data_IF_780752657679
#
_entry.id   IF_780752657679
#
_cell.length_a   1.000
_cell.length_b   1.000
_cell.length_c   1.000
_cell.angle_alpha   90.00
_cell.angle_beta   90.00
_cell.angle_gamma   90.00
#
_symmetry.space_group_name_H-M   'P 1'
#
loop_
_entity.id
_entity.type
_entity.pdbx_description
1 polymer ?
#
# COMPACT_ATOMS: atom_id res chain seq x y z
N UNK A 1 9.39 10.31 -23.39
CA UNK A 1 10.42 10.76 -22.40
C UNK A 1 11.32 8.88 -22.07
N UNK A 2 12.45 9.03 -22.09
CA UNK A 2 12.68 7.51 -22.04
C UNK A 2 12.88 6.90 -20.62
N UNK A 3 12.71 6.26 -20.34
CA UNK A 3 11.55 6.00 -19.18
C UNK A 3 13.53 5.24 -18.45
N UNK A 4 14.46 6.06 -17.71
CA UNK A 4 15.06 5.87 -17.02
C UNK A 4 14.98 5.24 -15.42
N UNK A 5 15.00 3.96 -15.27
CA UNK A 5 15.11 3.42 -14.36
C UNK A 5 15.64 3.86 -13.60
N UNK A 6 15.77 3.99 -11.94
CA UNK A 6 16.00 3.95 -10.59
C UNK A 6 17.63 3.14 -10.90
N UNK A 7 18.90 3.35 -10.37
CA UNK A 7 19.82 2.61 -10.82
C UNK A 7 20.81 2.69 -9.08
N UNK A 8 22.00 1.55 -8.73
CA UNK A 8 22.96 1.79 -8.01
C UNK A 8 24.13 1.46 -8.77
N UNK A 9 25.27 2.02 -9.34
CA UNK A 9 26.54 2.23 -9.84
C UNK A 9 26.85 1.16 -8.34
N UNK A 10 27.82 0.34 -8.61
CA UNK A 10 28.86 -0.09 -7.82
C UNK A 10 30.19 -0.88 -8.55
N UNK A 11 31.31 -0.87 -7.39
CA UNK A 11 32.25 -1.71 -7.89
C UNK A 11 32.23 -2.96 -7.41
N UNK A 12 32.96 -3.89 -7.59
CA UNK A 12 33.18 -5.31 -7.18
C UNK A 12 34.28 -6.09 -7.34
N UNK A 13 35.55 -6.38 -6.43
CA UNK A 13 36.81 -7.12 -6.63
C UNK A 13 36.79 -8.41 -7.12
N UNK A 14 36.12 -9.54 -6.78
CA UNK A 14 35.64 -10.64 -6.59
C UNK A 14 34.86 -11.13 -7.60
N UNK A 15 34.98 -11.79 -8.70
CA UNK A 15 33.61 -11.94 -9.42
C UNK A 15 32.69 -13.24 -9.18
N UNK A 16 33.24 -14.25 -8.04
CA UNK A 16 32.41 -15.23 -7.25
C UNK A 16 31.37 -14.08 -6.76
N UNK A 17 31.60 -13.08 -5.83
CA UNK A 17 30.57 -12.38 -4.49
C UNK A 17 29.56 -12.28 -5.89
N UNK A 18 30.23 -11.12 -7.27
CA UNK A 18 29.01 -10.58 -8.01
C UNK A 18 28.00 -11.86 -8.44
N UNK A 19 28.44 -13.07 -9.03
CA UNK A 19 28.05 -13.89 -9.23
C UNK A 19 26.79 -14.77 -7.72
N UNK A 20 27.25 -14.75 -6.92
CA UNK A 20 26.34 -14.81 -5.91
C UNK A 20 25.23 -13.98 -5.29
N UNK A 21 25.86 -12.45 -5.57
CA UNK A 21 24.73 -11.18 -5.38
C UNK A 21 23.83 -11.28 -6.54
N UNK A 22 24.16 -11.65 -7.94
CA UNK A 22 22.82 -11.87 -8.92
C UNK A 22 22.38 -13.39 -8.77
N UNK A 23 22.65 -14.29 -8.22
CA UNK A 23 22.02 -15.42 -7.98
C UNK A 23 21.01 -15.02 -6.77
N UNK A 24 21.23 -14.58 -6.05
CA UNK A 24 20.34 -13.81 -4.54
C UNK A 24 19.29 -12.60 -4.92
N UNK A 25 19.94 -11.78 -5.74
CA UNK A 25 18.97 -10.74 -6.31
C UNK A 25 18.06 -11.01 -7.51
N UNK A 26 18.06 -12.36 -8.17
CA UNK A 26 17.18 -13.18 -8.97
C UNK A 26 16.16 -13.74 -7.96
N UNK A 27 16.66 -14.46 -6.74
CA UNK A 27 15.64 -15.26 -5.64
C UNK A 27 14.77 -13.94 -5.56
N UNK A 28 15.17 -12.80 -4.81
CA UNK A 28 14.89 -11.54 -4.18
C UNK A 28 13.52 -11.36 -5.12
N UNK A 29 14.28 -10.81 -6.34
CA UNK A 29 13.39 -10.39 -7.54
C UNK A 29 12.44 -11.07 -7.90
N UNK A 30 12.25 -12.46 -7.68
CA UNK A 30 11.26 -13.68 -8.14
C UNK A 30 10.32 -13.39 -6.85
N UNK A 31 10.46 -13.17 -5.53
CA UNK A 31 9.75 -13.50 -4.44
C UNK A 31 9.14 -12.44 -4.50
N UNK A 32 9.86 -10.74 -4.66
CA UNK A 32 9.18 -9.59 -4.79
C UNK A 32 8.35 -9.22 -5.72
N UNK A 33 8.67 -9.37 -7.15
CA UNK A 33 7.92 -9.08 -8.25
C UNK A 33 6.61 -9.83 -8.49
N UNK A 34 6.89 -11.48 -8.05
CA UNK A 34 5.73 -11.94 -8.18
C UNK A 34 4.96 -12.49 -7.10
N UNK A 35 5.02 -11.91 -5.90
CA UNK A 35 4.88 -12.01 -4.47
C UNK A 35 4.71 -13.24 -4.07
N UNK A 36 5.45 -14.25 -3.92
CA UNK A 36 5.72 -15.06 -3.46
C UNK A 36 6.37 -15.13 -2.29
N UNK A 37 5.88 -15.54 -1.24
CA UNK A 37 6.22 -15.40 0.31
C UNK A 37 7.69 -17.10 0.30
N UNK A 38 8.69 -17.29 1.23
CA UNK A 38 9.17 -17.55 1.26
C UNK A 38 9.79 -17.95 2.79
N UNK A 39 9.66 -18.82 2.80
CA UNK A 39 9.84 -19.12 4.84
C UNK A 39 11.41 -19.20 5.40
N UNK A 40 11.85 -18.36 6.74
CA UNK A 40 13.18 -18.34 7.43
C UNK A 40 14.04 -19.24 6.46
N UNK A 41 14.13 -20.76 6.39
CA UNK A 41 14.86 -21.51 6.20
C UNK A 41 15.88 -21.30 4.99
N UNK A 42 14.83 -20.91 3.92
CA UNK A 42 15.18 -20.68 2.24
C UNK A 42 15.78 -18.96 2.57
N UNK A 43 15.62 -18.35 3.02
CA UNK A 43 16.15 -17.03 2.78
C UNK A 43 17.82 -17.96 3.50
N UNK A 44 17.62 -18.28 4.76
CA UNK A 44 19.02 -18.45 5.06
C UNK A 44 20.20 -18.89 3.91
N UNK A 45 19.71 -20.11 3.20
CA UNK A 45 20.40 -20.89 2.26
C UNK A 45 20.28 -19.96 0.90
N UNK A 46 19.34 -19.13 0.84
CA UNK A 46 19.55 -18.10 -0.48
C UNK A 46 20.74 -17.14 -0.71
N UNK A 47 21.43 -17.07 0.77
CA UNK A 47 22.50 -16.30 0.66
C UNK A 47 23.83 -17.14 1.20
N UNK A 48 24.94 -16.78 0.88
CA UNK A 48 26.15 -17.12 1.08
C UNK A 48 26.81 -16.86 2.46
N UNK A 49 27.25 -17.77 2.75
CA UNK A 49 28.03 -17.59 4.30
C UNK A 49 28.35 -15.94 4.66
N UNK A 50 29.38 -15.85 3.55
CA UNK A 50 30.01 -14.67 3.88
C UNK A 50 29.06 -13.27 3.98
N UNK A 51 28.19 -13.45 3.21
CA UNK A 51 27.35 -12.57 3.64
C UNK A 51 26.31 -12.43 4.82
N UNK A 52 25.94 -13.69 4.97
CA UNK A 52 25.07 -13.49 6.33
C UNK A 52 25.94 -13.32 7.57
N UNK A 53 27.52 -13.53 7.80
CA UNK A 53 28.58 -13.20 8.43
C UNK A 53 28.43 -11.78 8.72
N UNK A 54 27.34 -10.73 8.12
CA UNK A 54 27.69 -9.09 8.42
C UNK A 54 26.24 -9.05 8.82
N UNK A 55 25.35 -9.73 8.94
CA UNK A 55 23.83 -9.43 9.53
C UNK A 55 24.12 -9.75 11.33
N UNK A 56 23.23 -9.13 12.32
CA UNK A 56 22.87 -9.71 13.57
C UNK A 56 21.45 -10.34 13.31
N UNK A 57 21.31 -11.29 13.94
CA UNK A 57 20.33 -12.02 14.58
C UNK A 57 19.47 -11.97 15.63
N UNK A 58 18.21 -12.28 15.90
CA UNK A 58 17.94 -12.03 17.59
C UNK A 58 17.85 -14.04 17.84
N UNK A 59 17.24 -13.58 19.44
CA UNK A 59 17.65 -14.69 19.93
C UNK A 59 16.69 -15.83 19.67
N UNK A 60 15.35 -15.13 18.92
CA UNK A 60 13.81 -15.57 18.66
C UNK A 60 14.43 -16.02 16.87
N UNK A 61 15.08 -15.85 16.19
CA UNK A 61 15.23 -16.11 14.72
C UNK A 61 15.61 -17.32 14.50
N UNK A 62 15.37 -18.20 13.53
CA UNK A 62 16.23 -19.01 13.02
C UNK A 62 18.28 -18.92 12.54
N UNK A 63 18.99 -19.15 13.25
CA UNK A 63 20.23 -18.89 13.02
C UNK A 63 20.88 -20.09 12.15
N UNK A 64 22.04 -19.33 11.62
CA UNK A 64 23.21 -20.37 10.98
C UNK A 64 23.89 -20.81 12.12
N UNK A 65 24.60 -22.04 11.62
CA UNK A 65 25.18 -22.43 12.58
C UNK A 65 26.89 -21.96 12.72
N UNK A 66 26.98 -20.77 12.84
CA UNK A 66 28.26 -20.24 12.56
C UNK A 66 28.12 -18.95 13.19
N UNK A 67 29.23 -17.80 13.45
CA UNK A 67 28.77 -16.85 14.09
C UNK A 67 28.82 -15.92 12.92
N UNK A 68 27.89 -14.77 13.09
CA UNK A 68 27.72 -13.90 12.59
C UNK A 68 28.04 -12.13 13.54
N UNK A 69 27.56 -10.90 12.86
CA UNK A 69 27.94 -9.77 13.17
C UNK A 69 27.49 -9.46 14.86
N UNK A 70 28.12 -8.83 15.47
CA UNK A 70 27.20 -8.51 17.16
C UNK A 70 26.52 -7.51 16.60
N UNK A 71 25.83 -6.90 17.68
CA UNK A 71 24.59 -6.21 17.57
C UNK A 71 25.61 -4.71 17.93
N UNK A 72 25.44 -4.06 16.77
CA UNK A 72 26.01 -2.26 17.19
C UNK A 72 25.02 -1.59 16.82
N UNK A 73 25.15 -0.18 16.70
CA UNK A 73 24.30 0.85 16.54
C UNK A 73 24.58 1.25 14.80
N UNK A 74 25.77 0.40 14.26
CA UNK A 74 25.46 0.30 12.67
C UNK A 74 25.21 -0.89 11.96
N UNK A 75 24.85 -2.13 12.77
CA UNK A 75 24.37 -3.75 12.05
C UNK A 75 23.00 -3.67 11.69
N UNK A 76 22.77 -4.39 10.81
CA UNK A 76 21.27 -4.79 10.53
C UNK A 76 21.07 -6.25 10.58
N UNK A 77 19.94 -6.16 11.18
CA UNK A 77 19.03 -7.36 11.07
C UNK A 77 18.55 -7.92 10.00
N UNK A 78 19.46 -9.40 9.93
CA UNK A 78 19.12 -10.02 9.03
C UNK A 78 17.26 -9.97 8.08
N UNK A 79 16.90 -10.62 8.92
CA UNK A 79 14.94 -10.76 8.64
C UNK A 79 14.71 -9.25 8.31
N UNK A 80 15.04 -8.33 9.23
CA UNK A 80 14.34 -7.03 9.02
C UNK A 80 14.76 -6.55 7.44
N UNK A 81 16.15 -7.11 7.31
CA UNK A 81 16.40 -6.57 5.66
C UNK A 81 15.57 -7.33 4.49
N UNK A 82 15.25 -8.39 4.68
CA UNK A 82 14.76 -9.74 3.88
C UNK A 82 13.26 -9.27 3.75
N UNK A 83 12.17 -8.75 4.89
CA UNK A 83 11.18 -8.25 4.73
C UNK A 83 10.97 -6.98 4.25
N UNK A 84 12.05 -5.93 4.06
CA UNK A 84 12.65 -4.54 3.19
C UNK A 84 12.46 -5.35 1.97
N UNK A 85 13.10 -6.12 1.65
CA UNK A 85 13.67 -6.43 0.34
C UNK A 85 12.67 -7.12 -0.46
N UNK A 86 12.22 -8.15 0.11
CA UNK A 86 10.47 -9.36 -0.40
C UNK A 86 9.68 -8.88 -0.75
N UNK A 87 8.92 -7.74 0.68
CA UNK A 87 8.01 -7.08 0.76
C UNK A 87 7.85 -5.71 0.67
N UNK A 88 8.05 -5.35 1.81
CA UNK A 88 8.04 -3.85 1.86
C UNK A 88 8.54 -2.74 1.05
N UNK A 89 9.22 -2.79 0.15
CA UNK A 89 10.06 -1.95 -1.10
C UNK A 89 8.95 -1.44 -2.18
N UNK A 90 8.85 -0.35 -2.26
CA UNK A 90 7.67 -0.04 -3.33
C UNK A 90 8.07 0.47 -4.73
N UNK A 91 8.91 -0.99 -5.00
CA UNK A 91 9.77 -0.54 -6.60
C UNK A 91 9.65 -2.48 -7.04
N UNK A 92 9.58 -2.31 -8.13
CA UNK A 92 10.08 -3.43 -8.96
C UNK A 92 11.57 -3.45 -9.46
N UNK A 93 11.96 -4.62 -9.05
CA UNK A 93 13.60 -5.36 -9.39
C UNK A 93 12.97 -5.37 -10.86
N UNK A 94 14.40 -4.42 -11.67
CA UNK A 94 14.75 -4.63 -13.00
C UNK A 94 15.59 -5.57 -13.62
N UNK A 95 16.52 -5.13 -12.84
CA UNK A 95 17.82 -6.48 -13.51
C UNK A 95 19.01 -5.80 -12.65
N UNK A 96 20.11 -6.72 -12.72
CA UNK A 96 21.50 -6.71 -12.13
C UNK A 96 22.53 -7.29 -12.99
N UNK A 97 22.94 -6.47 -13.34
CA UNK A 97 24.23 -6.73 -14.24
C UNK A 97 25.68 -5.86 -14.48
N UNK A 98 26.58 -6.50 -14.96
CA UNK A 98 27.80 -6.23 -15.47
C UNK A 98 27.92 -5.20 -16.54
N UNK A 99 28.09 -3.88 -16.31
CA UNK A 99 28.43 -2.62 -17.00
C UNK A 99 30.00 -3.12 -17.78
N UNK A 100 30.78 -2.93 -17.09
CA UNK A 100 32.47 -3.21 -17.14
C UNK A 100 32.91 -4.15 -16.58
N UNK A 101 34.21 -4.15 -16.83
CA UNK A 101 35.34 -4.87 -15.67
C UNK A 101 35.00 -4.76 -14.43
N UNK A 102 35.07 -5.39 -13.38
CA UNK A 102 34.79 -5.28 -12.09
C UNK A 102 33.62 -3.75 -11.67
N UNK A 103 32.96 -3.73 -12.26
CA UNK A 103 31.62 -2.67 -12.18
C UNK A 103 30.17 -3.10 -12.71
N UNK A 104 29.88 -3.28 -11.35
CA UNK A 104 27.89 -3.32 -11.47
C UNK A 104 26.68 -2.26 -11.45
N UNK A 105 26.10 -2.44 -12.32
CA UNK A 105 24.37 -1.37 -12.24
C UNK A 105 23.33 -2.74 -11.69
N UNK A 106 22.86 -2.24 -10.64
CA UNK A 106 21.44 -2.40 -10.21
C UNK A 106 20.61 -1.74 -10.95
N UNK A 107 19.34 -2.25 -11.05
CA UNK A 107 18.22 -1.68 -11.64
C UNK A 107 16.89 -1.68 -11.28
N UNK A 108 16.48 -0.83 -10.89
CA UNK A 108 14.99 -0.76 -10.13
C UNK A 108 14.33 0.35 -10.39
N UNK A 109 12.88 0.17 -10.84
CA UNK A 109 11.41 1.15 -11.03
C UNK A 109 10.72 1.30 -9.44
N UNK A 110 11.26 2.30 -9.03
CA UNK A 110 10.24 2.90 -7.93
C UNK A 110 8.81 3.54 -8.23
N UNK A 111 7.51 2.90 -7.36
CA UNK A 111 6.61 3.04 -7.78
C UNK A 111 6.37 4.46 -7.22
N UNK A 112 6.65 4.73 -6.09
CA UNK A 112 6.57 6.15 -4.98
C UNK A 112 7.34 6.49 -4.81
N UNK A 113 7.80 8.00 -4.34
CA UNK A 113 8.62 8.19 -3.11
C UNK A 113 7.79 8.51 -1.91
N UNK A 114 8.73 8.73 -0.92
CA UNK A 114 10.14 7.54 -0.54
C UNK A 114 9.44 6.44 -0.37
N UNK A 115 9.96 5.04 -1.95
CA UNK A 115 10.03 3.99 -2.09
C UNK A 115 9.78 2.95 -0.72
N UNK A 116 10.41 3.35 0.42
CA UNK A 116 11.67 2.40 1.62
C UNK A 116 12.85 3.17 1.87
N UNK A 117 13.28 3.74 0.90
CA UNK A 117 14.48 4.51 1.26
C UNK A 117 15.80 3.71 0.37
N UNK A 118 16.75 4.51 -0.12
CA UNK A 118 17.87 3.82 -1.07
C UNK A 118 19.14 2.59 0.07
N UNK A 119 19.14 2.90 1.75
CA UNK A 119 19.73 2.16 2.18
C UNK A 119 19.57 0.63 2.44
N UNK A 120 18.36 0.05 2.09
CA UNK A 120 18.10 -1.34 2.25
C UNK A 120 18.69 -2.37 0.85
N UNK A 121 18.94 -1.42 -0.16
CA UNK A 121 19.31 -2.20 -1.33
C UNK A 121 21.03 -1.46 -1.11
N UNK A 122 21.38 -0.65 -0.47
CA UNK A 122 22.78 -0.52 -0.18
C UNK A 122 23.47 -1.37 0.26
N UNK A 123 22.95 -2.07 1.38
CA UNK A 123 22.94 -2.96 2.50
C UNK A 123 23.22 -4.04 2.07
N UNK A 124 22.26 -4.29 1.20
CA UNK A 124 21.84 -5.93 0.34
C UNK A 124 23.86 -5.86 -0.54
N UNK A 125 23.79 -4.97 -1.21
CA UNK A 125 25.04 -4.82 -2.15
C UNK A 125 26.24 -4.71 -1.41
N UNK A 126 26.51 -4.16 -0.06
CA UNK A 126 27.47 -4.02 0.30
C UNK A 126 27.57 -5.17 1.13
N UNK A 127 26.63 -6.25 1.67
CA UNK A 127 26.65 -7.64 2.26
C UNK A 127 27.29 -8.82 1.22
N UNK A 128 27.44 -8.75 0.50
CA UNK A 128 28.01 -9.51 -1.43
C UNK A 128 29.55 -8.57 -1.29
N UNK A 129 29.54 -7.87 -0.45
CA UNK A 129 31.08 -6.84 -1.12
C UNK A 129 31.46 -5.90 -1.69
N UNK A 130 30.32 -5.88 -2.58
CA UNK A 130 29.90 -4.56 -3.67
C UNK A 130 30.12 -3.07 -3.18
N UNK A 131 30.62 -2.49 -4.11
CA UNK A 131 30.56 -1.00 -2.69
C UNK A 131 30.04 -0.35 -3.97
N UNK A 132 29.19 0.43 -3.47
CA UNK A 132 28.15 1.26 -4.39
C UNK A 132 28.72 2.82 -3.92
N UNK A 133 28.75 3.32 -5.48
CA UNK A 133 29.10 4.88 -6.11
C UNK A 133 28.39 5.79 -6.39
N UNK A 134 27.65 5.48 -6.98
CA UNK A 134 27.04 6.04 -7.41
C UNK A 134 24.72 5.46 -7.29
N UNK A 135 24.08 6.55 -6.83
CA UNK A 135 22.74 5.67 -6.80
C UNK A 135 21.84 7.11 -7.37
N UNK A 136 20.75 6.56 -8.58
CA UNK A 136 19.95 7.55 -8.42
C UNK A 136 18.49 7.08 -7.74
N UNK A 137 18.03 7.59 -6.66
CA UNK A 137 16.68 7.03 -6.04
C UNK A 137 15.20 8.06 -6.43
N UNK A 138 15.09 8.42 -8.05
CA UNK A 138 14.10 8.87 -8.26
C UNK A 138 13.71 10.46 -7.67
N UNK A 139 14.36 10.73 -6.92
CA UNK A 139 14.43 12.12 -6.42
C UNK A 139 15.78 12.52 -7.23
N UNK A 140 16.98 12.24 -7.16
CA UNK A 140 18.32 12.46 -7.89
C UNK A 140 19.46 11.46 -7.53
N UNK A 141 20.25 12.11 -8.13
CA UNK A 141 21.47 10.98 -8.14
C UNK A 141 22.59 11.98 -7.22
N UNK A 142 22.92 10.97 -6.26
CA UNK A 142 23.74 11.42 -5.38
C UNK A 142 25.29 10.00 -5.54
N UNK A 143 26.28 10.68 -4.82
CA UNK A 143 27.49 9.90 -4.93
C UNK A 143 27.17 9.08 -3.08
N UNK A 144 27.54 8.17 -3.52
CA UNK A 144 27.82 7.26 -2.22
C UNK A 144 29.04 7.86 -1.05
N UNK A 145 29.20 8.08 -0.03
CA UNK A 145 29.89 7.98 0.90
C UNK A 145 29.68 7.41 2.07
N UNK A 146 30.25 6.92 2.37
CA UNK A 146 30.23 5.71 3.64
C UNK A 146 29.65 6.90 5.18
N UNK A 147 30.17 8.16 4.76
CA UNK A 147 29.90 8.96 6.15
C UNK A 147 28.70 9.91 6.31
N UNK A 148 28.08 9.85 5.04
CA UNK A 148 27.13 10.56 4.69
C UNK A 148 25.78 9.98 5.76
N UNK A 149 25.70 8.63 5.47
CA UNK A 149 24.63 7.58 6.03
C UNK A 149 24.88 7.97 7.45
N UNK A 150 25.86 7.96 8.27
CA UNK A 150 26.15 7.65 9.41
C UNK A 150 25.83 9.11 10.00
N UNK A 151 25.77 10.28 9.47
CA UNK A 151 25.39 11.69 10.20
C UNK A 151 23.59 11.45 10.31
N UNK A 152 23.16 10.87 9.71
CA UNK A 152 21.36 10.66 9.32
C UNK A 152 21.36 9.80 10.98
N UNK A 153 22.24 9.07 11.02
CA UNK A 153 22.19 7.76 12.20
C UNK A 153 22.78 8.51 13.49
N UNK A 154 23.50 9.56 13.49
CA UNK A 154 24.08 10.38 14.50
C UNK A 154 23.19 11.09 15.40
N UNK A 155 21.99 11.81 14.70
CA UNK A 155 21.38 13.22 15.36
C UNK A 155 21.15 12.54 16.48
N UNK A 156 21.22 11.38 17.34
CA UNK A 156 20.67 11.08 18.75
C UNK A 156 21.33 11.65 20.15
N UNK A 157 20.39 12.50 20.19
CA UNK A 157 21.26 13.20 21.92
C UNK A 157 21.32 12.70 22.87
N UNK A 158 22.48 12.97 22.90
CA UNK A 158 23.37 12.50 24.74
C UNK A 158 22.79 13.64 25.45
N UNK A 159 21.88 13.16 26.41
CA UNK A 159 21.76 14.19 27.75
C UNK A 159 22.20 13.30 29.25
N UNK A 160 23.31 13.46 29.18
CA UNK A 160 24.36 13.00 30.23
C UNK A 160 23.96 13.47 31.61
N UNK A 161 23.20 15.04 31.52
CA UNK A 161 23.30 15.73 32.74
C UNK A 161 21.61 15.89 33.24
N UNK A 162 20.57 15.16 32.88
CA UNK A 162 19.45 15.32 33.28
C UNK A 162 18.26 14.05 33.50
N UNK A 163 19.62 12.85 34.29
CA UNK A 163 19.06 11.88 34.77
C UNK A 163 17.66 11.67 35.46
N UNK A 164 17.81 12.15 36.49
CA UNK A 164 16.76 12.48 37.08
C UNK A 164 14.91 13.14 36.99
N UNK A 165 15.54 14.49 36.59
CA UNK A 165 14.10 15.56 35.96
C UNK A 165 13.55 15.19 34.59
N UNK A 166 14.82 14.07 33.45
CA UNK A 166 14.43 13.71 32.54
C UNK A 166 13.54 12.36 32.68
N UNK A 167 13.50 12.10 33.75
CA UNK A 167 12.76 10.36 34.18
C UNK A 167 11.23 10.95 34.60
N UNK A 168 11.19 12.20 35.47
CA UNK A 168 9.88 12.22 35.41
C UNK A 168 9.49 13.07 34.00
N UNK A 169 9.63 14.09 33.61
CA UNK A 169 9.57 14.68 32.49
C UNK A 169 9.11 13.53 31.11
N UNK A 170 10.33 12.67 30.68
CA UNK A 170 10.19 11.68 29.96
C UNK A 170 8.93 10.48 30.57
N UNK A 171 8.81 9.93 31.80
CA UNK A 171 7.52 9.26 32.40
C UNK A 171 6.39 9.77 32.11
N UNK A 172 5.97 11.17 32.25
CA UNK A 172 5.28 11.87 31.95
C UNK A 172 4.62 11.79 30.57
N UNK A 173 5.79 12.44 29.87
CA UNK A 173 5.85 12.21 28.19
C UNK A 173 4.97 10.86 27.56
N UNK A 174 5.96 9.77 28.41
CA UNK A 174 5.47 8.60 27.69
C UNK A 174 4.00 8.13 28.04
N UNK A 175 4.07 8.45 29.38
CA UNK A 175 2.41 8.25 29.94
C UNK A 175 1.46 9.06 28.88
N UNK A 176 1.42 10.34 28.47
CA UNK A 176 1.01 11.46 27.74
C UNK A 176 0.64 10.42 25.94
N UNK A 177 1.99 9.75 25.72
CA UNK A 177 2.27 8.90 24.61
C UNK A 177 1.30 7.96 24.56
N UNK A 178 1.23 7.15 25.45
CA UNK A 178 0.35 6.09 25.96
C UNK A 178 -0.84 6.41 25.97
N UNK A 179 -1.29 7.44 26.45
CA UNK A 179 -2.62 7.82 26.49
C UNK A 179 -3.37 8.29 25.32
N UNK A 180 -2.37 9.12 24.51
CA UNK A 180 -2.69 9.35 23.35
C UNK A 180 -2.76 8.29 21.97
N UNK A 181 -1.88 7.25 22.46
CA UNK A 181 -1.63 5.92 20.98
C UNK A 181 -3.25 5.16 21.80
N UNK A 182 -3.61 5.36 22.97
CA UNK A 182 -4.47 4.30 23.46
C UNK A 182 -6.06 5.31 22.69
N UNK A 183 -5.65 6.60 22.97
CA UNK A 183 -7.32 7.37 22.00
C UNK A 183 -7.29 6.65 20.29
N UNK A 184 -5.99 6.80 19.94
CA UNK A 184 -6.01 6.89 18.53
C UNK A 184 -6.20 5.52 18.17
N UNK A 185 -6.15 4.82 19.00
CA UNK A 185 -6.11 3.23 18.40
C UNK A 185 -7.60 2.79 19.03
N UNK A 186 -7.81 3.76 20.13
CA UNK A 186 -9.58 3.32 19.84
C UNK A 186 -10.78 4.06 18.86
N UNK A 187 -10.21 4.71 18.55
CA UNK A 187 -10.43 5.81 17.56
C UNK A 187 -10.58 4.95 15.64
N UNK A 188 -9.42 4.19 15.74
CA UNK A 188 -9.22 3.57 14.32
C UNK A 188 -9.94 2.00 14.63
N UNK A 189 -10.17 2.01 16.44
CA UNK A 189 -11.55 0.81 16.45
C UNK A 189 -12.62 0.97 15.88
N UNK A 190 -13.21 2.15 16.24
CA UNK A 190 -14.65 2.83 16.80
C UNK A 190 -14.58 3.00 14.69
N UNK A 191 -13.73 3.49 14.32
CA UNK A 191 -13.97 4.00 12.73
C UNK A 191 -13.93 2.38 11.92
N UNK A 192 -13.32 1.13 12.45
CA UNK A 192 -13.41 0.26 11.68
C UNK A 192 -14.44 -1.10 11.79
N UNK A 193 -15.21 -0.55 13.03
CA UNK A 193 -16.73 -0.97 13.68
C UNK A 193 -17.55 -0.45 12.81
N UNK A 194 -17.48 1.02 12.45
CA UNK A 194 -18.73 1.59 11.92
C UNK A 194 -18.76 0.96 10.47
N UNK A 195 -17.32 1.32 10.06
CA UNK A 195 -17.12 0.64 8.64
C UNK A 195 -17.59 -0.96 8.18
N UNK A 196 -17.67 -1.80 8.45
CA UNK A 196 -17.80 -2.95 8.95
C UNK A 196 -19.93 -3.22 8.83
N UNK A 197 -20.01 -2.34 9.88
CA UNK A 197 -21.69 -1.85 9.80
C UNK A 197 -22.24 -1.41 8.70
N UNK A 198 -21.83 -0.26 8.01
CA UNK A 198 -22.35 0.28 7.15
C UNK A 198 -21.68 -0.25 5.37
N UNK A 199 -20.99 -1.43 5.71
CA UNK A 199 -20.12 -2.04 4.49
C UNK A 199 -21.27 -2.99 3.22
N UNK A 200 -22.10 -3.88 4.39
CA UNK A 200 -22.99 -4.33 2.97
C UNK A 200 -23.67 -3.42 2.09
N UNK A 201 -24.42 -2.24 2.52
CA UNK A 201 -25.39 -1.15 2.32
C UNK A 201 -24.01 -0.86 0.99
N UNK A 202 -23.01 -0.33 1.85
CA UNK A 202 -22.30 0.74 0.79
C UNK A 202 -21.78 -0.20 -0.22
N UNK A 203 -21.23 -1.10 -0.29
CA UNK A 203 -20.85 -2.21 -1.48
C UNK A 203 -21.87 -2.88 -2.44
N UNK A 204 -23.19 -2.61 -1.85
CA UNK A 204 -24.42 -2.84 -2.56
C UNK A 204 -24.34 -1.73 -3.39
N UNK A 205 -24.33 -0.56 -3.03
CA UNK A 205 -24.86 1.33 -3.60
C UNK A 205 -23.77 1.07 -4.89
N UNK A 206 -22.65 1.16 -4.25
CA UNK A 206 -21.15 1.27 -5.27
C UNK A 206 -21.58 0.64 -6.55
N UNK A 207 -21.81 -1.12 -6.95
CA UNK A 207 -22.16 -1.54 -7.41
C UNK A 207 -23.05 -0.96 -8.45
N UNK A 208 -24.10 -0.81 -7.90
CA UNK A 208 -25.49 -0.73 -8.75
C UNK A 208 -25.29 0.49 -8.81
N UNK A 209 -24.47 1.61 -8.70
CA UNK A 209 -23.90 2.86 -9.27
C UNK A 209 -23.09 2.79 -10.46
N UNK A 210 -22.10 2.10 -10.48
CA UNK A 210 -21.06 1.92 -11.30
C UNK A 210 -21.27 1.59 -12.40
N UNK A 211 -22.49 0.11 -12.00
CA UNK A 211 -23.22 -0.39 -13.36
C UNK A 211 -24.00 0.54 -14.16
N UNK A 212 -25.33 1.79 -13.38
CA UNK A 212 -25.71 2.09 -14.22
C UNK A 212 -24.96 3.67 -14.86
N UNK A 213 -23.92 3.63 -14.54
CA UNK A 213 -23.04 5.34 -15.27
C UNK A 213 -21.93 4.78 -15.74
N UNK A 214 -21.62 3.53 -16.10
CA UNK A 214 -20.14 3.00 -17.10
C UNK A 214 -20.72 3.33 -18.37
N UNK A 215 -20.39 4.40 -18.81
CA UNK A 215 -20.49 4.43 -20.34
C UNK A 215 -18.56 5.00 -21.18
N UNK A 216 -18.60 4.18 -21.88
CA UNK A 216 -16.80 4.79 -22.38
C UNK A 216 -17.19 5.81 -23.28
N UNK A 217 -16.00 6.50 -23.47
CA UNK A 217 -16.24 7.82 -24.42
C UNK A 217 -16.44 6.92 -25.77
N UNK A 218 -17.50 8.71 -26.44
CA UNK A 218 -17.83 8.62 -27.58
C UNK A 218 -16.89 8.11 -28.61
N UNK A 219 -17.23 7.12 -29.77
CA UNK A 219 -16.47 7.35 -31.21
C UNK A 219 -16.14 8.40 -31.56
N UNK A 220 -14.93 9.12 -32.47
CA UNK A 220 -15.14 10.14 -32.84
C UNK A 220 -16.39 10.43 -33.86
N UNK A 221 -16.42 11.20 -33.88
CA UNK A 221 -18.01 11.42 -35.13
C UNK A 221 -19.48 11.52 -34.68
N UNK A 222 -19.39 10.74 -33.28
CA UNK A 222 -20.57 10.64 -33.03
C UNK A 222 -21.14 11.27 -31.83
N UNK A 223 -21.84 12.08 -31.62
CA UNK A 223 -23.10 13.21 -30.70
C UNK A 223 -22.50 12.75 -29.09
N UNK A 224 -22.12 13.20 -28.26
CA UNK A 224 -21.35 12.55 -26.82
C UNK A 224 -22.38 12.43 -26.34
N UNK A 225 -23.60 13.11 -26.34
CA UNK A 225 -24.61 13.48 -25.84
C UNK A 225 -25.88 12.45 -25.79
N UNK A 226 -25.98 11.84 -27.08
CA UNK A 226 -26.61 10.70 -27.33
C UNK A 226 -26.13 9.86 -27.55
N UNK A 227 -24.86 9.93 -27.45
CA UNK A 227 -23.92 7.94 -27.01
C UNK A 227 -24.35 7.67 -25.72
N UNK A 228 -24.21 8.82 -24.76
CA UNK A 228 -24.47 8.39 -23.88
C UNK A 228 -25.66 7.97 -22.94
N UNK A 229 -26.64 8.39 -23.68
CA UNK A 229 -27.76 8.38 -23.24
C UNK A 229 -28.74 6.86 -23.47
N UNK A 230 -27.91 7.04 -24.66
CA UNK A 230 -28.48 5.37 -25.46
C UNK A 230 -27.38 4.13 -25.01
N UNK A 231 -26.15 4.26 -24.77
CA UNK A 231 -25.56 3.06 -23.62
C UNK A 231 -25.98 3.00 -22.46
N UNK A 232 -26.32 4.13 -21.79
CA UNK A 232 -27.19 4.07 -20.33
C UNK A 232 -28.49 3.53 -20.37
N UNK A 233 -29.16 3.47 -21.65
CA UNK A 233 -30.59 3.03 -21.62
C UNK A 233 -29.81 1.73 -21.47
N UNK A 234 -29.08 1.06 -22.58
CA UNK A 234 -28.40 -0.09 -23.36
C UNK A 234 -28.08 -1.05 -21.69
N UNK A 235 -27.22 -0.32 -21.01
CA UNK A 235 -26.75 -1.05 -19.62
C UNK A 235 -27.69 -0.63 -18.97
N UNK A 236 -28.84 -0.51 -18.30
CA UNK A 236 -29.75 -0.06 -17.50
C UNK A 236 -30.88 -1.72 -18.03
N UNK A 237 -31.25 -1.70 -19.26
CA UNK A 237 -32.05 -2.75 -19.62
C UNK A 237 -30.98 -3.85 -19.62
N UNK A 238 -29.68 -4.44 -19.81
CA UNK A 238 -28.25 -5.40 -19.66
C UNK A 238 -28.55 -5.95 -18.03
N UNK A 239 -28.81 -4.41 -17.11
CA UNK A 239 -28.25 -4.48 -15.70
C UNK A 239 -29.48 -5.38 -15.30
N UNK A 240 -30.65 -5.02 -15.46
CA UNK A 240 -32.09 -5.54 -15.00
C UNK A 240 -31.96 -6.89 -15.14
N UNK A 241 -31.78 -7.86 -16.30
CA UNK A 241 -31.74 -8.64 -16.64
C UNK A 241 -30.74 -10.22 -15.64
N UNK A 242 -29.66 -9.12 -16.16
CA UNK A 242 -28.09 -9.45 -15.00
C UNK A 242 -28.96 -9.88 -13.66
N UNK A 243 -29.54 -9.06 -13.13
CA UNK A 243 -29.59 -8.64 -11.35
C UNK A 243 -31.18 -9.83 -11.20
N UNK A 244 -32.18 -9.75 -12.64
CA UNK A 244 -32.85 -10.48 -11.94
C UNK A 244 -32.48 -12.57 -12.49
N UNK A 245 -31.39 -12.54 -13.36
CA UNK A 245 -30.90 -13.76 -13.32
C UNK A 245 -30.00 -13.95 -12.01
N UNK A 246 -29.64 -13.19 -11.26
CA UNK A 246 -28.41 -13.23 -10.35
C UNK A 246 -29.17 -13.75 -9.13
N UNK A 247 -30.66 -13.09 -8.79
CA UNK A 247 -31.69 -13.29 -8.04
C UNK A 247 -31.99 -14.30 -8.19
N UNK A 248 -32.27 -15.17 -8.91
CA UNK A 248 -32.32 -16.47 -9.60
C UNK A 248 -31.80 -17.78 -9.23
N UNK A 249 -30.72 -17.50 -9.71
CA UNK A 249 -29.55 -18.22 -9.59
C UNK A 249 -28.78 -18.02 -8.17
N UNK A 250 -28.90 -17.24 -6.92
CA UNK A 250 -28.56 -16.58 -5.99
C UNK A 250 -26.87 -16.79 -6.13
N UNK A 251 -26.23 -16.57 -7.29
CA UNK A 251 -25.02 -16.82 -7.79
C UNK A 251 -24.04 -15.71 -7.18
N UNK A 252 -22.79 -15.61 -6.09
CA UNK A 252 -22.46 -14.31 -6.06
C UNK A 252 -21.42 -13.26 -6.95
N UNK A 253 -21.65 -12.27 -7.11
CA UNK A 253 -21.35 -11.31 -7.77
C UNK A 253 -19.16 -11.06 -7.83
N UNK A 254 -18.55 -11.91 -8.42
CA UNK A 254 -17.36 -11.88 -8.26
C UNK A 254 -16.93 -10.08 -8.26
N UNK A 255 -15.88 -9.66 -7.67
CA UNK A 255 -15.33 -8.00 -7.97
C UNK A 255 -14.23 -8.26 -7.26
N UNK A 256 -13.28 -6.97 -7.87
CA UNK A 256 -11.93 -7.58 -7.45
C UNK A 256 -11.72 -5.71 -6.86
N UNK A 257 -10.94 -6.30 -5.26
CA UNK A 257 -11.21 -5.12 -4.32
C UNK A 257 -9.91 -4.82 -4.21
N UNK A 258 -9.27 -3.53 -4.03
CA UNK A 258 -8.29 -3.25 -3.52
C UNK A 258 -7.84 -3.38 -1.98
N UNK A 259 -7.19 -4.01 -1.58
CA UNK A 259 -6.94 -4.06 -0.10
C UNK A 259 -6.30 -3.56 0.76
N UNK A 260 -6.17 -2.01 0.20
CA UNK A 260 -5.16 -0.74 0.83
C UNK A 260 -6.82 0.45 1.03
N UNK A 261 -7.16 0.67 1.82
CA UNK A 261 -7.84 2.24 2.34
C UNK A 261 -6.73 3.14 2.29
N UNK A 262 -7.53 4.32 1.23
CA UNK A 262 -7.06 5.28 0.88
C UNK A 262 -7.38 6.93 1.94
N UNK A 263 -6.38 7.60 2.21
CA UNK A 263 -6.66 8.51 3.04
C UNK A 263 -7.11 9.42 2.48
N UNK A 264 -8.33 10.24 2.80
CA UNK A 264 -8.68 11.46 1.86
C UNK A 264 -9.25 12.67 3.15
N UNK A 265 -9.19 13.70 2.89
CA UNK A 265 -9.92 15.05 3.27
C UNK A 265 -11.35 15.46 2.74
N UNK A 266 -11.86 15.29 3.72
CA UNK A 266 -13.29 15.62 3.11
C UNK A 266 -13.90 16.48 4.59
N UNK A 267 -13.39 17.66 4.77
CA UNK A 267 -13.85 17.85 6.16
C UNK A 267 -15.25 19.27 5.58
N UNK A 268 -14.62 19.92 4.37
CA UNK A 268 -15.18 20.63 4.04
C UNK A 268 -16.71 20.56 3.31
N UNK A 269 -17.05 19.00 2.62
CA UNK A 269 -17.75 18.20 2.29
C UNK A 269 -18.38 17.83 3.20
N UNK A 270 -18.30 16.65 4.55
CA UNK A 270 -18.56 16.98 5.21
C UNK A 270 -19.54 18.13 6.18
N UNK A 271 -18.75 19.28 6.26
CA UNK A 271 -19.81 20.38 6.89
C UNK A 271 -20.71 21.18 6.21
N UNK A 272 -20.60 20.60 4.55
CA UNK A 272 -21.41 21.53 3.79
C UNK A 272 -22.72 20.42 3.63
N UNK A 273 -22.54 19.24 4.13
CA UNK A 273 -23.99 18.37 4.10
C UNK A 273 -24.70 18.47 5.60
N UNK A 274 -23.68 18.49 6.47
CA UNK A 274 -24.12 18.22 8.25
C UNK A 274 -23.78 19.11 8.71
N UNK A 275 -24.98 20.81 8.82
CA UNK A 275 -24.67 21.98 8.95
C UNK A 275 -24.06 22.12 10.28
N UNK A 276 -24.53 21.10 10.98
CA UNK A 276 -24.53 21.12 12.64
C UNK A 276 -22.94 19.96 12.98
N UNK A 277 -22.53 19.88 11.93
CA UNK A 277 -20.99 18.57 12.49
C UNK A 277 -20.00 19.51 12.77
N UNK A 278 -19.47 19.10 14.22
CA UNK A 278 -18.67 20.31 14.87
C UNK A 278 -17.37 19.39 14.21
N UNK A 279 -16.24 20.39 13.72
CA UNK A 279 -15.00 19.88 12.45
C UNK A 279 -13.81 21.01 13.52
N UNK A 280 -12.84 19.91 14.13
CA UNK A 280 -12.17 20.78 14.41
C UNK A 280 -10.42 21.22 13.23
N UNK A 281 -10.06 22.14 13.34
CA UNK A 281 -8.92 22.54 12.26
C UNK A 281 -7.77 21.69 12.50
N UNK A 282 -7.67 21.04 13.41
CA UNK A 282 -6.44 20.07 13.82
C UNK A 282 -6.35 18.27 12.97
N UNK A 283 -7.68 18.22 12.71
CA UNK A 283 -8.53 16.94 12.54
C UNK A 283 -7.02 16.06 11.03
N UNK A 284 -6.30 16.43 11.58
CA UNK A 284 -4.64 15.82 10.53
C UNK A 284 -5.41 14.22 10.55
N UNK A 285 -6.07 13.89 9.32
CA UNK A 285 -5.82 12.64 8.74
C UNK A 285 -4.83 11.49 9.83
N UNK A 286 -5.36 10.40 10.61
CA UNK A 286 -4.23 9.41 11.03
C UNK A 286 -3.29 8.60 10.53
N UNK A 287 -2.24 8.44 10.62
CA UNK A 287 -1.20 7.71 9.68
C UNK A 287 -1.11 6.29 10.11
N UNK A 288 -1.94 6.04 11.29
CA UNK A 288 -2.18 4.60 11.29
C UNK A 288 -2.64 3.72 10.35
N UNK A 289 -1.85 2.41 10.19
CA UNK A 289 -2.15 1.73 8.95
C UNK A 289 -4.00 0.75 9.02
N UNK A 290 -4.39 1.02 7.72
CA UNK A 290 -5.65 1.03 7.94
C UNK A 290 -6.45 -0.33 7.10
N UNK A 291 -5.72 -1.52 7.95
CA UNK A 291 -5.89 -3.22 7.65
C UNK A 291 -6.90 -3.28 7.58
N UNK A 292 -8.21 -3.87 6.56
CA UNK A 292 -8.63 -4.57 6.48
C UNK A 292 -9.14 -6.04 6.82
N UNK A 293 -10.16 -6.31 7.76
CA UNK A 293 -10.10 -7.74 7.97
C UNK A 293 -11.11 -8.10 7.08
N UNK A 294 -10.42 -8.98 5.73
CA UNK A 294 -10.97 -9.71 5.11
C UNK A 294 -12.50 -11.00 5.00
N UNK A 295 -12.07 -11.61 6.64
CA UNK A 295 -12.83 -12.16 6.98
C UNK A 295 -14.81 -11.63 7.42
N UNK A 296 -14.26 -10.29 7.72
CA UNK A 296 -15.28 -9.62 8.01
C UNK A 296 -16.11 -8.88 6.73
N UNK A 297 -15.25 -8.91 5.61
CA UNK A 297 -15.85 -8.52 3.89
C UNK A 297 -16.35 -9.43 3.52
N UNK A 298 -15.71 -10.88 3.77
CA UNK A 298 -16.03 -12.37 3.06
C UNK A 298 -17.81 -12.82 3.66
N UNK A 299 -17.94 -12.22 4.98
CA UNK A 299 -19.04 -12.72 5.65
C UNK A 299 -20.43 -12.36 5.00
N UNK A 300 -20.21 -11.36 4.31
CA UNK A 300 -21.25 -10.75 3.53
C UNK A 300 -21.05 -11.39 1.86
N UNK A 301 -22.16 -12.72 2.00
CA UNK A 301 -22.19 -13.29 1.06
C UNK A 301 -22.45 -12.96 -0.71
N UNK A 302 -22.92 -11.82 -0.67
CA UNK A 302 -23.85 -11.31 -2.05
C UNK A 302 -22.62 -10.93 -3.10
N UNK A 303 -21.32 -10.55 -2.89
CA UNK A 303 -20.34 -10.72 -3.57
C UNK A 303 -19.08 -11.80 -3.04
N UNK A 304 -18.23 -12.07 -4.16
CA UNK A 304 -17.68 -13.07 -3.70
C UNK A 304 -16.26 -12.27 -4.34
N UNK A 305 -15.42 -11.82 -3.67
CA UNK A 305 -14.22 -10.69 -3.18
C UNK A 305 -12.82 -11.14 -3.44
N UNK A 306 -11.95 -10.77 -4.71
CA UNK A 306 -10.99 -10.59 -4.85
C UNK A 306 -9.61 -9.83 -4.38
N UNK A 307 -9.03 -10.10 -3.64
CA UNK A 307 -8.12 -9.16 -2.58
C UNK A 307 -7.09 -8.47 -4.10
N UNK A 308 -6.81 -7.63 -4.28
CA UNK A 308 -5.24 -7.05 -5.01
C UNK A 308 -4.52 -5.93 -4.30
N UNK A 309 -3.21 -6.13 -3.79
CA UNK A 309 -2.69 -5.37 -3.29
C UNK A 309 -1.70 -4.43 -3.94
N UNK A 310 -2.20 -4.48 -5.55
CA UNK A 310 -2.12 -3.03 -6.36
C UNK A 310 -2.83 -2.98 -7.18
N UNK A 311 -3.13 -2.25 -8.13
CA UNK A 311 -3.86 -1.69 -8.99
C UNK A 311 -3.19 -2.18 -10.10
N UNK A 312 -4.07 -3.28 -10.61
CA UNK A 312 -3.05 -3.50 -12.12
C UNK A 312 -3.45 -2.83 -13.30
N UNK A 313 -2.33 -2.16 -13.81
CA UNK A 313 -2.18 -1.66 -15.20
C UNK A 313 -1.46 -2.66 -16.11
N UNK A 314 -1.87 -1.69 -17.63
CA UNK A 314 -1.50 -2.37 -18.81
C UNK A 314 -2.22 -3.92 -19.37
N UNK A 315 -1.40 -4.84 -19.76
CA UNK A 315 -1.56 -6.17 -19.96
C UNK A 315 -1.88 -6.94 -18.87
N UNK A 316 -1.96 -6.41 -17.67
CA UNK A 316 -1.90 -7.41 -16.35
C UNK A 316 -3.72 -6.86 -16.34
N UNK A 317 -4.37 -6.54 -17.25
CA UNK A 317 -5.77 -6.65 -17.60
C UNK A 317 -6.39 -7.81 -18.12
N UNK A 318 -5.99 -8.94 -17.88
CA UNK A 318 -6.07 -9.99 -18.73
C UNK A 318 -6.86 -10.61 -17.69
N UNK A 319 -6.39 -10.31 -16.55
CA UNK A 319 -7.14 -10.91 -14.65
C UNK A 319 -8.30 -10.03 -14.85
N UNK A 320 -8.60 -9.12 -15.02
CA UNK A 320 -10.26 -8.36 -14.66
C UNK A 320 -11.41 -9.67 -15.83
N UNK A 321 -10.52 -9.93 -17.31
CA UNK A 321 -11.32 -10.18 -18.41
C UNK A 321 -11.86 -11.82 -17.75
N UNK A 322 -10.80 -12.61 -17.40
CA UNK A 322 -10.57 -14.00 -16.88
C UNK A 322 -11.83 -14.10 -15.30
N UNK A 323 -11.94 -12.89 -14.89
CA UNK A 323 -13.13 -13.07 -14.18
C UNK A 323 -14.42 -12.63 -14.91
N UNK A 324 -14.73 -13.51 -15.79
CA UNK A 324 -15.80 -14.25 -16.88
C UNK A 324 -16.83 -12.77 -15.93
N UNK A 325 -16.51 -11.85 -16.87
CA UNK A 325 -17.77 -10.93 -17.07
C UNK A 325 -18.31 -10.37 -15.58
N UNK A 326 -18.49 -10.88 -14.83
CA UNK A 326 -18.67 -10.44 -13.48
C UNK A 326 -17.56 -9.38 -12.76
N UNK A 327 -16.38 -9.01 -12.97
CA UNK A 327 -15.86 -7.77 -12.85
C UNK A 327 -15.88 -6.41 -13.78
N UNK A 328 -16.69 -5.46 -13.25
CA UNK A 328 -16.64 -4.34 -13.91
C UNK A 328 -15.45 -3.51 -13.50
N UNK A 329 -14.75 -3.38 -12.73
CA UNK A 329 -13.55 -2.61 -12.20
C UNK A 329 -13.05 -3.07 -10.83
N UNK A 330 -12.06 -2.25 -9.75
CA UNK A 330 -11.64 -2.37 -8.91
C UNK A 330 -12.04 -1.91 -8.01
N UNK A 331 -12.71 -1.93 -6.33
CA UNK A 331 -13.39 -1.57 -5.66
C UNK A 331 -12.14 -0.79 -4.96
N UNK A 332 -12.33 0.46 -4.81
CA UNK A 332 -11.49 1.23 -3.89
C UNK A 332 -11.75 1.88 -2.75
N UNK A 333 -11.75 1.97 -1.41
CA UNK A 333 -12.22 2.92 -0.41
C UNK A 333 -11.25 3.82 -0.01
N UNK A 334 -12.01 5.18 0.40
CA UNK A 334 -11.45 6.41 1.45
C UNK A 334 -11.51 5.51 2.78
N UNK A 335 -11.03 6.19 3.69
CA UNK A 335 -11.25 6.23 5.43
C UNK A 335 -12.41 6.85 5.51
N UNK A 336 -12.66 6.52 6.60
CA UNK A 336 -14.23 7.67 7.33
C UNK A 336 -13.48 8.73 7.56
N UNK A 337 -13.70 9.97 7.68
CA UNK A 337 -13.77 11.04 8.42
C UNK A 337 -14.77 11.46 9.21
N UNK A 338 -15.07 11.47 10.13
CA UNK A 338 -16.19 11.73 11.31
C UNK A 338 -16.12 12.97 11.92
N UNK A 339 -17.03 13.62 12.20
CA UNK A 339 -17.09 14.90 12.90
C UNK A 339 -16.50 15.10 14.08
N UNK A 340 -16.15 15.90 14.91
CA UNK A 340 -15.65 15.70 15.97
C UNK A 340 -16.86 15.00 17.17
N UNK A 341 -17.86 14.74 17.43
CA UNK A 341 -19.06 14.48 18.04
C UNK A 341 -18.90 12.81 17.49
N UNK A 342 -18.99 12.23 16.94
CA UNK A 342 -19.02 11.00 15.93
C UNK A 342 -20.53 10.85 15.84
N UNK A 343 -20.89 11.78 15.04
CA UNK A 343 -22.51 12.19 14.78
C UNK A 343 -22.53 11.51 13.28
N UNK A 344 -21.83 12.17 12.24
CA UNK A 344 -21.81 11.96 11.03
C UNK A 344 -20.10 11.74 10.51
N UNK A 345 -20.56 10.86 9.51
CA UNK A 345 -19.06 10.49 8.73
C UNK A 345 -19.48 10.78 7.22
N UNK A 346 -17.96 10.63 6.40
CA UNK A 346 -18.09 10.77 5.43
C UNK A 346 -16.97 9.78 4.62
N UNK A 347 -17.11 9.48 3.72
CA UNK A 347 -15.73 8.46 3.16
C UNK A 347 -16.41 8.50 1.55
N UNK A 348 -15.42 8.52 0.79
CA UNK A 348 -15.29 8.15 -0.73
C UNK A 348 -15.25 6.59 -0.57
N UNK A 349 -15.56 6.16 -2.01
CA UNK A 349 -15.49 4.68 -2.34
C UNK A 349 -16.08 5.03 -3.98
N UNK A 350 -15.36 3.93 -5.23
CA UNK A 350 -15.33 3.92 -6.29
C UNK A 350 -14.86 2.76 -6.98
N UNK A 351 -15.20 2.43 -8.06
CA UNK A 351 -15.32 1.57 -9.21
C UNK A 351 -14.35 2.02 -10.30
N UNK A 352 -12.97 1.30 -10.46
CA UNK A 352 -12.18 2.08 -11.16
C UNK A 352 -11.55 0.72 -12.25
N UNK A 353 -11.37 1.28 -14.00
CA UNK A 353 -11.02 0.26 -14.83
C UNK A 353 -9.89 0.04 -14.97
N UNK A 354 -8.66 0.15 -13.57
CA UNK A 354 -6.94 0.04 -13.73
C UNK A 354 -6.80 2.18 -14.57
N UNK A 355 -7.03 3.17 -13.78
CA UNK A 355 -6.59 4.24 -14.68
C UNK A 355 -7.23 4.79 -15.59
N UNK A 356 -8.10 3.72 -16.30
CA UNK A 356 -8.67 4.86 -17.47
C UNK A 356 -10.16 4.96 -17.50
N UNK A 357 -11.11 4.72 -16.68
CA UNK A 357 -12.03 4.92 -16.36
C UNK A 357 -12.41 5.03 -14.53
N UNK A 358 -13.03 5.92 -14.35
CA UNK A 358 -12.84 5.61 -12.52
C UNK A 358 -14.41 6.46 -12.31
N UNK A 359 -15.57 5.87 -11.54
CA UNK A 359 -16.53 6.38 -11.05
C UNK A 359 -16.27 6.62 -9.06
N UNK A 360 -15.90 7.61 -9.09
CA UNK A 360 -15.60 7.46 -7.52
C UNK A 360 -17.29 8.42 -6.95
N UNK A 361 -17.88 8.34 -5.67
CA UNK A 361 -18.86 8.46 -4.80
C UNK A 361 -18.20 9.30 -3.35
N UNK A 362 -18.76 10.55 -2.93
CA UNK A 362 -18.84 10.59 -2.14
C UNK A 362 -20.17 10.54 -1.26
N UNK A 363 -20.07 9.74 0.25
CA UNK A 363 -20.97 8.95 0.58
C UNK A 363 -20.63 9.56 2.14
N UNK A 364 -21.74 9.92 2.65
CA UNK A 364 -22.19 10.38 4.10
C UNK A 364 -23.13 9.45 4.55
N UNK A 365 -22.62 9.18 5.92
CA UNK A 365 -23.42 8.38 6.88
C UNK A 365 -23.59 9.26 8.58
N UNK A 366 -24.27 8.71 8.84
CA UNK A 366 -24.75 9.06 10.36
C UNK A 366 -25.14 8.05 11.06
N UNK A 367 -25.84 8.13 12.46
CA UNK A 367 -26.22 7.75 13.41
C UNK A 367 -27.48 7.67 13.48
N UNK A 368 -28.57 6.13 13.27
CA UNK A 368 -30.07 6.32 13.22
C UNK A 368 -30.48 5.28 14.37
N UNK A 369 -31.06 6.06 15.51
CA UNK A 369 -31.36 4.40 16.41
C UNK A 369 -30.36 3.63 16.67
N UNK A 370 -29.47 4.39 17.12
CA UNK A 370 -28.24 3.36 17.39
C UNK A 370 -27.11 3.24 16.26
N UNK A 371 -27.97 2.66 15.20
CA UNK A 371 -27.01 2.24 13.83
C UNK A 371 -26.61 3.45 12.94
N UNK A 372 -25.55 3.09 12.12
CA UNK A 372 -24.64 3.78 11.31
C UNK A 372 -25.40 3.37 9.86
N UNK A 373 -25.89 4.18 9.30
CA UNK A 373 -26.63 4.02 8.04
C UNK A 373 -26.27 5.04 6.38
N UNK A 374 -26.21 4.54 5.67
CA UNK A 374 -25.83 5.69 4.31
C UNK A 374 -27.10 6.84 4.57
N UNK A 375 -26.59 7.84 4.43
CA UNK A 375 -27.93 8.99 4.31
C UNK A 375 -27.78 9.53 2.71
N UNK A 376 -26.89 10.01 2.04
CA UNK A 376 -26.98 10.42 1.18
C UNK A 376 -25.52 9.83 0.25
N UNK A 377 -25.55 9.25 -1.33
CA UNK A 377 -24.48 9.49 -1.97
C UNK A 377 -24.55 10.65 -2.96
N UNK A 378 -23.29 10.97 -3.17
CA UNK A 378 -22.68 12.16 -4.30
C UNK A 378 -22.00 11.51 -5.54
N UNK A 379 -21.75 11.99 -6.58
CA UNK A 379 -21.00 11.76 -7.03
C UNK A 379 -19.47 12.85 -7.12
N UNK A 380 -18.40 12.08 -6.82
CA UNK A 380 -17.13 12.75 -6.16
C UNK A 380 -16.17 13.15 -7.96
N UNK A 381 -16.02 12.19 -8.38
CA UNK A 381 -14.97 12.36 -9.53
C UNK A 381 -15.62 11.04 -10.73
N UNK A 382 -15.51 11.57 -11.95
CA UNK A 382 -16.30 11.05 -12.79
C UNK A 382 -14.93 11.19 -14.24
N UNK A 383 -14.19 10.36 -13.57
CA UNK A 383 -13.20 10.25 -15.04
C UNK A 383 -13.27 9.68 -16.58
#
# INVERSE_FOLDING_TARGET
MENQYCYIEFDFTNEGNFKDLKATFEVIKDSKNNSIERDDKFWIEAFPKYSLEKFTFLDSDLKPNFDTAEETELSWHFYSLIELLSINYEIEYINLKETSHNKGIFLYDAYSYPYGGINGLIVFLESFSCNPKIYDDGAGVYNYSHEELNKTKKSKWNFSSLKSLFKTAMLLLFISLIASCNNKEKDLQFEKEVFYEVYPALIDSVWVNAVLNYVPPAPPGIDPSEYKLNRRNESNKRFNKELAEFKQKKFPVDLVFFDEVVIREHYKELQEHYKDAVISKNNVADTLEYKLDRKKLDAYTPFHLKYVSRIPRGNNRKFYNECCYSVRGIVILSRIQFDDEKKYGVLTAGIECGAMCGYEYLIYIKKVNDKWVIDKIDDAWIA
#
